data_IF_577798581876
#
_entry.id   IF_577798581876
#
_cell.length_a   1.000
_cell.length_b   1.000
_cell.length_c   1.000
_cell.angle_alpha   90.00
_cell.angle_beta   90.00
_cell.angle_gamma   90.00
#
_symmetry.space_group_name_H-M   'P 1'
#
loop_
_entity.id
_entity.type
_entity.pdbx_description
1 polymer ?
#
# COMPACT_ATOMS: atom_id res chain seq x y z
N UNK A 1 -0.46 -4.75 0.18
CA UNK A 1 0.39 -5.21 -1.19
C UNK A 1 -0.43 -3.59 -1.75
N UNK A 2 -0.19 -3.27 -3.11
CA UNK A 2 -0.67 -1.16 -3.03
C UNK A 2 -1.90 -1.69 -4.43
N UNK A 3 -2.78 -2.45 -4.53
CA UNK A 3 -3.77 -2.56 -5.12
C UNK A 3 -5.11 -1.65 -5.05
N UNK A 4 -5.93 -2.07 -5.65
CA UNK A 4 -7.05 -1.31 -5.20
C UNK A 4 -8.36 -1.95 -4.00
N UNK A 5 -7.63 -3.05 -3.94
CA UNK A 5 -8.65 -4.12 -3.07
C UNK A 5 -7.81 -3.70 -1.68
N UNK A 6 -6.21 -3.71 -1.61
CA UNK A 6 -5.77 -2.71 -0.37
C UNK A 6 -5.89 -1.59 0.17
N UNK A 7 -6.38 -0.61 -0.82
CA UNK A 7 -6.81 0.48 -0.92
C UNK A 7 -8.26 0.42 0.04
N UNK A 8 -9.40 -0.17 -0.54
CA UNK A 8 -10.38 -1.01 0.30
C UNK A 8 -10.02 -1.29 1.85
N UNK A 9 -9.30 -2.09 1.77
CA UNK A 9 -8.67 -2.90 3.23
C UNK A 9 -8.56 -1.66 4.04
N UNK A 10 -7.64 -0.71 3.31
CA UNK A 10 -6.96 0.51 4.32
C UNK A 10 -8.55 1.64 4.79
N UNK A 11 -9.29 1.75 3.92
CA UNK A 11 -10.28 2.44 4.26
C UNK A 11 -11.28 2.29 5.02
N UNK A 12 -11.23 -0.20 5.06
CA UNK A 12 -11.98 -0.35 5.84
C UNK A 12 -11.50 0.07 7.54
N UNK A 13 -10.14 0.08 7.67
CA UNK A 13 -9.79 0.26 8.55
C UNK A 13 -9.84 1.03 9.39
N UNK A 14 -9.69 1.73 8.79
CA UNK A 14 -10.04 3.05 9.11
C UNK A 14 -11.51 3.43 10.02
N UNK A 15 -12.51 3.00 9.24
CA UNK A 15 -13.47 2.85 9.85
C UNK A 15 -14.22 2.04 10.97
N UNK A 16 -13.35 1.23 10.89
CA UNK A 16 -13.29 0.02 12.31
C UNK A 16 -12.69 0.29 12.87
N UNK A 17 -12.04 1.65 13.00
CA UNK A 17 -11.64 1.96 14.33
C UNK A 17 -10.05 1.66 14.79
N UNK A 18 -9.43 1.36 13.46
CA UNK A 18 -7.98 1.44 13.75
C UNK A 18 -7.47 2.88 13.58
N UNK A 19 -6.18 2.99 15.22
CA UNK A 19 -6.00 4.12 15.05
C UNK A 19 -4.54 4.20 14.37
N UNK A 20 -3.65 3.68 13.60
CA UNK A 20 -2.83 3.44 12.62
C UNK A 20 -3.35 2.67 11.50
N UNK A 21 -2.74 2.46 10.31
CA UNK A 21 -2.73 1.60 9.43
C UNK A 21 -1.18 1.47 8.30
N UNK A 22 -0.78 0.64 8.43
CA UNK A 22 0.59 0.61 7.50
C UNK A 22 0.12 -0.54 6.11
N UNK A 23 0.52 0.07 4.83
CA UNK A 23 -0.01 -0.78 3.99
C UNK A 23 1.75 -1.49 3.34
N UNK A 24 2.11 -2.31 3.45
CA UNK A 24 3.12 -2.96 2.60
C UNK A 24 2.53 -3.48 1.52
N UNK A 25 4.05 -3.06 0.39
CA UNK A 25 3.72 -3.06 -1.32
C UNK A 25 5.31 -4.03 -1.24
N UNK A 26 5.69 -5.17 -2.13
CA UNK A 26 6.74 -5.44 -2.93
C UNK A 26 7.07 -5.17 -3.44
N UNK A 27 6.38 -4.56 -4.57
CA UNK A 27 6.59 -3.63 -5.87
C UNK A 27 7.71 -2.07 -5.50
N UNK A 28 8.70 -2.17 -6.24
CA UNK A 28 8.97 -0.42 -6.03
C UNK A 28 8.39 0.76 -5.96
N UNK A 29 8.50 1.74 -5.02
CA UNK A 29 7.78 2.77 -4.88
C UNK A 29 7.81 3.20 -6.57
N UNK A 30 6.56 3.91 -6.85
CA UNK A 30 6.05 4.25 -8.08
C UNK A 30 7.03 5.45 -8.02
N UNK A 31 7.18 6.01 -9.48
CA UNK A 31 7.63 7.07 -9.37
C UNK A 31 6.16 8.56 -9.62
N UNK A 32 6.93 9.70 -9.16
CA UNK A 32 6.04 10.60 -8.86
C UNK A 32 5.05 10.86 -10.21
N UNK A 33 6.09 11.15 -11.00
CA UNK A 33 5.84 11.34 -12.53
C UNK A 33 6.11 10.44 -13.19
N UNK A 34 5.55 10.33 -14.13
CA UNK A 34 5.64 8.50 -15.25
C UNK A 34 6.45 8.99 -16.46
N UNK A 35 7.15 8.06 -17.04
CA UNK A 35 7.95 8.40 -18.49
C UNK A 35 7.01 7.67 -19.08
N UNK A 36 6.44 8.48 -20.24
CA UNK A 36 5.26 7.87 -20.75
C UNK A 36 6.13 7.22 -22.19
N UNK A 37 6.95 8.08 -22.54
CA UNK A 37 7.30 7.14 -23.95
C UNK A 37 8.55 6.34 -24.11
N UNK A 38 9.05 5.86 -22.65
CA UNK A 38 9.92 4.92 -22.49
C UNK A 38 8.99 3.53 -22.23
N UNK A 39 7.82 3.58 -22.20
CA UNK A 39 6.86 2.18 -22.12
C UNK A 39 5.89 2.09 -22.58
N UNK A 40 5.72 3.01 -24.12
CA UNK A 40 4.32 2.46 -25.24
C UNK A 40 4.72 1.58 -25.52
N UNK A 41 3.92 0.30 -25.66
CA UNK A 41 2.11 0.86 -25.54
C UNK A 41 1.56 0.66 -24.13
N UNK A 42 2.38 0.00 -23.12
CA UNK A 42 1.96 -0.46 -21.77
C UNK A 42 1.77 1.05 -21.18
N UNK A 43 1.00 0.47 -20.12
CA UNK A 43 0.39 2.01 -19.63
C UNK A 43 1.31 2.14 -18.72
N UNK A 44 1.74 3.85 -17.56
CA UNK A 44 2.96 4.18 -17.87
C UNK A 44 2.44 3.77 -16.15
N UNK A 45 3.71 3.48 -15.43
CA UNK A 45 3.13 3.49 -13.72
C UNK A 45 4.06 4.90 -13.01
N UNK A 46 2.91 5.12 -12.14
CA UNK A 46 3.27 6.42 -11.44
C UNK A 46 2.55 6.39 -9.88
N UNK A 47 2.72 7.29 -9.17
CA UNK A 47 2.50 6.94 -7.79
C UNK A 47 0.83 7.72 -7.84
N UNK A 48 0.08 6.88 -7.56
CA UNK A 48 -1.13 7.55 -6.86
C UNK A 48 -1.32 6.81 -5.49
N UNK A 49 -2.66 7.96 -4.68
CA UNK A 49 -3.13 7.84 -3.33
C UNK A 49 -4.33 7.83 -3.87
N UNK A 50 -4.80 7.00 -3.63
CA UNK A 50 -6.28 7.32 -3.14
C UNK A 50 -6.78 7.40 -1.73
N UNK A 51 -8.44 7.97 -1.81
CA UNK A 51 -8.89 8.93 -0.95
C UNK A 51 -8.43 8.00 0.48
N UNK A 52 -9.08 6.49 0.71
CA UNK A 52 -8.49 5.35 1.41
C UNK A 52 -7.06 5.90 1.94
N UNK A 53 -5.99 6.01 1.26
CA UNK A 53 -4.93 5.63 1.70
C UNK A 53 -4.39 7.59 2.30
N UNK A 54 -4.78 8.66 1.56
CA UNK A 54 -5.20 9.58 2.05
C UNK A 54 -5.35 10.20 3.35
N UNK A 55 -5.80 9.33 3.93
CA UNK A 55 -7.01 9.19 5.40
C UNK A 55 -5.73 8.97 6.56
N UNK A 56 -4.11 8.88 6.31
CA UNK A 56 -3.31 8.80 7.03
C UNK A 56 -2.64 7.36 6.90
N UNK A 57 -2.54 6.38 6.24
CA UNK A 57 -2.13 5.40 5.98
C UNK A 57 -0.72 5.54 5.86
N UNK A 58 -0.22 4.92 6.45
CA UNK A 58 1.76 4.73 5.92
C UNK A 58 2.10 3.94 5.11
N UNK A 59 2.74 4.02 3.72
CA UNK A 59 3.02 3.39 2.94
C UNK A 59 4.70 3.00 2.85
N UNK A 60 5.23 1.51 2.72
CA UNK A 60 6.56 1.24 2.72
C UNK A 60 6.25 0.53 1.19
N UNK A 61 7.62 0.52 0.59
CA UNK A 61 7.72 -0.14 -0.88
C UNK A 61 8.98 -0.72 -0.62
N UNK A 62 8.82 -2.30 -1.62
CA UNK A 62 9.94 -2.99 -2.14
C UNK A 62 10.06 -4.07 -0.38
N UNK A 63 8.76 -4.11 -0.10
CA UNK A 63 8.83 -4.67 1.52
C UNK A 63 7.97 -6.07 1.35
N UNK A 64 8.98 -7.21 2.28
CA UNK A 64 8.47 -8.78 1.80
C UNK A 64 7.85 -9.47 2.89
N UNK A 65 6.60 -9.37 3.47
CA UNK A 65 6.24 -10.19 4.87
C UNK A 65 7.20 -11.20 4.32
N UNK A 66 7.67 -11.82 5.64
CA UNK A 66 8.15 -12.89 6.00
C UNK A 66 8.05 -14.31 6.89
N UNK A 67 7.27 -13.36 8.19
CA UNK A 67 6.98 -14.29 8.89
C UNK A 67 6.00 -13.08 9.83
N UNK A 68 4.99 -14.16 10.68
CA UNK A 68 4.06 -13.36 11.46
C UNK A 68 4.66 -13.55 12.85
N UNK A 69 5.32 -12.65 13.69
CA UNK A 69 5.49 -13.05 15.53
C UNK A 69 4.40 -12.77 16.11
N UNK A 70 4.07 -13.64 17.23
CA UNK A 70 3.01 -13.10 17.92
C UNK A 70 3.32 -14.74 19.10
N UNK A 71 2.35 -14.25 19.98
CA UNK A 71 2.54 -14.94 21.70
C UNK A 71 1.21 -14.98 21.80
N UNK A 72 0.81 -16.05 22.96
CA UNK A 72 -0.75 -15.99 23.32
C UNK A 72 -2.01 -16.11 22.25
N UNK A 73 -1.40 -16.22 20.97
CA UNK A 73 -2.05 -16.25 20.13
C UNK A 73 -2.51 -15.12 19.61
N UNK A 74 -1.92 -14.18 19.74
CA UNK A 74 -2.35 -12.68 19.45
C UNK A 74 -0.62 -12.26 18.91
N UNK A 75 -0.79 -11.44 17.72
CA UNK A 75 0.19 -10.27 16.97
C UNK A 75 0.80 -9.57 17.90
N UNK A 76 2.22 -9.26 17.83
CA UNK A 76 3.62 -8.87 18.73
C UNK A 76 3.82 -7.45 17.59
#
# INVERSE_FOLDING_TARGET
GGGDTASDCVGTAFRQGAVRVTQLDIRPQPPEKEDKLSVWPYWATKMRTSSSQAEGAEREFQVATLEFIGEDGALT
#
